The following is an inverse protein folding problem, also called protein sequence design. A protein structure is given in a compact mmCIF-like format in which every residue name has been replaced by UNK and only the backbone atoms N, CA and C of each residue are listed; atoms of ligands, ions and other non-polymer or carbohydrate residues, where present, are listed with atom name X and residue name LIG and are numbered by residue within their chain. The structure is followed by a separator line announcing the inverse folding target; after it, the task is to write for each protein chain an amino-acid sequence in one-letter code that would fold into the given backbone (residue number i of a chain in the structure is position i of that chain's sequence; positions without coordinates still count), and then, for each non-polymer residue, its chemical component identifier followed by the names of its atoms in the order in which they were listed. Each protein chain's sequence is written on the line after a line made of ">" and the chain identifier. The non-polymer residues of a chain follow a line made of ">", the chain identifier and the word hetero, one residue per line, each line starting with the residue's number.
data_IF_947791077830
#
_entry.id   IF_947791077830
#
_cell.length_a   1.000
_cell.length_b   1.000
_cell.length_c   1.000
_cell.angle_alpha   90.00
_cell.angle_beta   90.00
_cell.angle_gamma   90.00
#
_symmetry.space_group_name_H-M   'P 1'
#
loop_
_entity.id
_entity.type
_entity.pdbx_description
1 polymer ?
2 non-polymer ?
3 non-polymer ?
4 water ?
#
# COMPACT_ATOMS: atom_id res chain seq x y z
N UNK A 10 17.63 -14.97 16.94
CA UNK A 10 17.25 -13.63 16.42
C UNK A 10 15.74 -13.54 15.97
N UNK A 11 15.25 -14.53 15.22
CA UNK A 11 13.87 -14.48 14.65
C UNK A 11 13.26 -15.84 14.69
N UNK A 12 12.48 -16.15 15.75
CA UNK A 12 12.01 -17.51 15.92
C UNK A 12 10.98 -17.90 14.86
N UNK A 13 10.38 -16.90 14.22
CA UNK A 13 9.32 -17.11 13.25
C UNK A 13 9.72 -16.91 11.78
N UNK A 14 11.01 -17.00 11.53
CA UNK A 14 11.53 -16.97 10.19
C UNK A 14 11.02 -18.18 9.42
N UNK A 15 10.76 -18.01 8.13
CA UNK A 15 10.26 -19.14 7.41
C UNK A 15 11.19 -20.38 7.46
N UNK A 16 12.47 -20.09 7.54
CA UNK A 16 13.53 -21.14 7.58
C UNK A 16 13.39 -21.96 8.89
N UNK A 17 12.66 -21.44 9.88
CA UNK A 17 12.52 -22.18 11.17
C UNK A 17 11.31 -23.05 11.14
N UNK A 18 10.48 -22.95 10.10
CA UNK A 18 9.21 -23.68 10.01
C UNK A 18 9.23 -24.90 9.12
N UNK A 19 8.26 -25.80 9.34
CA UNK A 19 8.08 -26.95 8.44
C UNK A 19 7.02 -26.63 7.39
N UNK A 20 7.52 -26.38 6.19
CA UNK A 20 6.64 -25.96 5.10
C UNK A 20 6.28 -27.09 4.21
N UNK A 21 5.00 -27.47 4.21
CA UNK A 21 4.63 -28.60 3.38
C UNK A 21 5.00 -28.42 1.93
N UNK A 22 5.35 -29.52 1.24
CA UNK A 22 5.38 -29.51 -0.24
C UNK A 22 4.04 -29.04 -0.84
N UNK A 23 4.08 -28.20 -1.87
CA UNK A 23 2.86 -27.64 -2.52
C UNK A 23 2.41 -26.33 -1.90
N UNK A 24 3.09 -25.86 -0.85
CA UNK A 24 2.73 -24.55 -0.23
C UNK A 24 3.87 -23.59 -0.66
N UNK A 25 3.55 -22.49 -1.30
CA UNK A 25 4.54 -21.45 -1.51
C UNK A 25 4.29 -20.32 -0.49
N UNK A 26 5.37 -19.60 -0.15
CA UNK A 26 5.30 -18.53 0.86
C UNK A 26 6.00 -17.29 0.31
N UNK A 27 5.38 -16.15 0.46
CA UNK A 27 5.99 -14.87 -0.05
C UNK A 27 5.89 -13.87 1.07
N UNK A 28 7.02 -13.31 1.49
CA UNK A 28 7.04 -12.39 2.60
C UNK A 28 7.20 -10.95 2.07
N UNK A 29 6.33 -10.05 2.55
CA UNK A 29 6.42 -8.64 2.17
C UNK A 29 7.35 -7.93 3.06
N UNK A 30 8.12 -7.05 2.47
CA UNK A 30 9.17 -6.38 3.23
C UNK A 30 8.78 -5.14 4.09
N UNK A 31 7.52 -4.70 4.04
CA UNK A 31 7.12 -3.47 4.79
C UNK A 31 5.79 -2.97 4.38
N UNK A 32 5.55 -1.67 4.44
CA UNK A 32 4.30 -1.05 3.93
C UNK A 32 3.97 -1.50 2.54
N UNK A 33 2.72 -1.86 2.28
CA UNK A 33 2.40 -2.46 0.96
C UNK A 33 1.91 -1.35 0.07
N UNK A 34 2.89 -0.68 -0.54
CA UNK A 34 2.63 0.42 -1.43
C UNK A 34 3.11 0.03 -2.87
N UNK A 35 3.51 1.03 -3.67
CA UNK A 35 3.67 0.67 -5.12
C UNK A 35 4.86 -0.28 -5.26
N UNK A 36 5.91 -0.12 -4.39
CA UNK A 36 7.17 -1.01 -4.52
C UNK A 36 6.80 -2.48 -4.42
N UNK A 37 6.08 -2.85 -3.34
CA UNK A 37 5.64 -4.22 -3.10
C UNK A 37 4.68 -4.60 -4.24
N UNK A 38 3.76 -3.70 -4.52
CA UNK A 38 2.81 -4.04 -5.62
C UNK A 38 3.57 -4.45 -6.90
N UNK A 39 4.59 -3.75 -7.29
CA UNK A 39 5.35 -4.02 -8.54
C UNK A 39 6.00 -5.41 -8.47
N UNK A 40 6.42 -5.77 -7.27
CA UNK A 40 7.09 -7.11 -7.09
C UNK A 40 6.09 -8.29 -6.99
N UNK A 41 4.92 -8.09 -6.40
CA UNK A 41 3.96 -9.18 -6.27
C UNK A 41 3.24 -9.47 -7.64
N UNK A 42 3.11 -8.40 -8.44
CA UNK A 42 2.38 -8.54 -9.72
C UNK A 42 2.89 -9.67 -10.52
N UNK A 43 1.96 -10.57 -10.88
CA UNK A 43 2.30 -11.61 -11.82
C UNK A 43 3.12 -12.75 -11.25
N UNK A 44 3.31 -12.78 -9.93
CA UNK A 44 4.09 -13.84 -9.35
C UNK A 44 3.53 -15.23 -9.67
N UNK A 45 2.21 -15.44 -9.70
CA UNK A 45 1.76 -16.77 -10.02
C UNK A 45 1.97 -17.11 -11.52
N UNK A 46 2.08 -16.14 -12.43
CA UNK A 46 2.38 -16.51 -13.84
C UNK A 46 3.86 -16.90 -14.04
N UNK A 47 4.74 -16.72 -13.05
CA UNK A 47 6.13 -17.18 -13.21
C UNK A 47 6.56 -18.33 -12.29
N UNK A 48 5.63 -18.94 -11.57
CA UNK A 48 5.94 -20.18 -10.92
C UNK A 48 5.52 -21.31 -11.91
N UNK A 49 6.45 -22.22 -12.20
CA UNK A 49 6.18 -23.30 -13.18
C UNK A 49 5.25 -24.38 -12.58
N UNK A 50 5.53 -24.82 -11.36
CA UNK A 50 4.67 -25.78 -10.65
C UNK A 50 3.69 -25.07 -9.70
N UNK A 51 2.48 -24.79 -10.20
CA UNK A 51 1.52 -23.96 -9.42
C UNK A 51 1.26 -24.56 -8.05
N UNK A 52 1.47 -23.74 -6.99
CA UNK A 52 1.30 -24.17 -5.61
C UNK A 52 -0.20 -24.48 -5.33
N UNK A 53 -0.47 -25.41 -4.41
CA UNK A 53 -1.83 -25.68 -3.98
C UNK A 53 -2.28 -24.55 -3.06
N UNK A 54 -1.29 -24.05 -2.29
CA UNK A 54 -1.59 -23.01 -1.21
C UNK A 54 -0.48 -21.97 -1.32
N UNK A 55 -0.85 -20.67 -1.22
CA UNK A 55 0.08 -19.61 -1.27
C UNK A 55 -0.13 -18.81 -0.01
N UNK A 56 0.95 -18.61 0.76
CA UNK A 56 0.84 -17.84 1.99
C UNK A 56 1.53 -16.52 1.75
N UNK A 57 0.78 -15.44 1.95
CA UNK A 57 1.41 -14.15 1.89
C UNK A 57 1.65 -13.70 3.33
N UNK A 58 2.93 -13.62 3.71
CA UNK A 58 3.31 -13.24 5.02
C UNK A 58 3.29 -11.75 5.20
N UNK A 59 2.50 -11.29 6.16
CA UNK A 59 2.21 -9.85 6.25
C UNK A 59 2.58 -9.33 7.62
N UNK A 60 3.45 -10.04 8.36
CA UNK A 60 3.83 -9.50 9.72
C UNK A 60 4.57 -8.18 9.71
N UNK A 61 5.17 -7.83 8.57
CA UNK A 61 5.93 -6.56 8.42
C UNK A 61 5.06 -5.48 7.80
N UNK A 62 3.78 -5.73 7.68
CA UNK A 62 2.95 -4.82 6.87
C UNK A 62 1.92 -4.18 7.85
N UNK A 63 2.18 -2.93 8.28
CA UNK A 63 1.11 -2.28 9.00
C UNK A 63 0.07 -1.50 8.23
N UNK A 64 0.33 -1.23 6.93
CA UNK A 64 -0.43 -0.27 6.20
C UNK A 64 -0.35 -0.77 4.75
N UNK A 65 -1.40 -0.49 4.02
CA UNK A 65 -1.51 -0.74 2.58
C UNK A 65 -2.26 0.47 1.95
N UNK A 66 -1.78 0.94 0.76
CA UNK A 66 -2.56 2.03 0.17
C UNK A 66 -3.43 1.52 -1.00
N UNK A 67 -3.95 2.43 -1.82
CA UNK A 67 -4.85 1.98 -2.84
C UNK A 67 -4.10 1.10 -3.92
N UNK A 68 -2.84 1.46 -4.24
CA UNK A 68 -2.08 0.73 -5.22
C UNK A 68 -1.77 -0.66 -4.69
N UNK A 69 -1.28 -0.74 -3.43
CA UNK A 69 -1.11 -2.03 -2.74
C UNK A 69 -2.40 -2.90 -2.75
N UNK A 70 -3.54 -2.26 -2.41
CA UNK A 70 -4.77 -3.05 -2.31
C UNK A 70 -5.15 -3.49 -3.73
N UNK A 71 -4.90 -2.64 -4.74
CA UNK A 71 -5.23 -3.12 -6.07
C UNK A 71 -4.40 -4.35 -6.46
N UNK A 72 -3.12 -4.33 -6.12
CA UNK A 72 -2.26 -5.45 -6.44
C UNK A 72 -2.73 -6.71 -5.67
N UNK A 73 -3.15 -6.53 -4.40
CA UNK A 73 -3.56 -7.68 -3.60
C UNK A 73 -4.87 -8.29 -4.17
N UNK A 74 -5.78 -7.48 -4.68
CA UNK A 74 -7.03 -7.98 -5.30
C UNK A 74 -6.67 -8.74 -6.56
N UNK A 75 -5.78 -8.18 -7.38
CA UNK A 75 -5.49 -8.87 -8.63
C UNK A 75 -4.67 -10.14 -8.33
N UNK A 76 -3.93 -10.19 -7.23
CA UNK A 76 -3.23 -11.37 -6.92
C UNK A 76 -4.21 -12.49 -6.49
N UNK A 77 -5.19 -12.13 -5.67
CA UNK A 77 -6.20 -13.11 -5.27
C UNK A 77 -6.98 -13.65 -6.49
N UNK A 78 -7.25 -12.81 -7.47
CA UNK A 78 -7.85 -13.21 -8.77
C UNK A 78 -7.01 -14.16 -9.55
N UNK A 79 -5.70 -13.90 -9.61
CA UNK A 79 -4.77 -14.84 -10.19
C UNK A 79 -4.76 -16.19 -9.46
N UNK A 80 -4.89 -16.20 -8.15
CA UNK A 80 -4.92 -17.47 -7.40
C UNK A 80 -6.18 -18.28 -7.75
N UNK A 81 -7.30 -17.58 -7.84
CA UNK A 81 -8.52 -18.29 -8.18
C UNK A 81 -8.48 -18.85 -9.56
N UNK A 82 -7.92 -18.09 -10.54
CA UNK A 82 -7.74 -18.63 -11.88
C UNK A 82 -6.85 -19.84 -11.96
N UNK A 83 -5.92 -19.98 -11.01
CA UNK A 83 -5.03 -21.17 -10.98
C UNK A 83 -5.44 -22.26 -10.01
N UNK A 84 -6.58 -22.08 -9.30
CA UNK A 84 -7.05 -23.04 -8.28
C UNK A 84 -6.08 -23.13 -7.10
N UNK A 85 -5.34 -22.03 -6.90
CA UNK A 85 -4.46 -21.89 -5.73
C UNK A 85 -5.23 -21.25 -4.59
N UNK A 86 -5.08 -21.77 -3.37
CA UNK A 86 -5.74 -21.15 -2.22
C UNK A 86 -4.77 -20.09 -1.61
N UNK A 87 -5.19 -18.85 -1.55
CA UNK A 87 -4.45 -17.78 -0.89
C UNK A 87 -4.80 -17.73 0.61
N UNK A 88 -3.76 -17.71 1.46
CA UNK A 88 -3.87 -17.46 2.92
C UNK A 88 -3.03 -16.15 3.22
N UNK A 89 -3.52 -15.38 4.15
CA UNK A 89 -2.66 -14.28 4.71
C UNK A 89 -2.25 -14.65 6.10
N UNK A 90 -0.99 -14.45 6.47
CA UNK A 90 -0.59 -14.69 7.84
C UNK A 90 -0.01 -13.39 8.37
N UNK A 91 0.12 -13.35 9.70
CA UNK A 91 0.76 -12.24 10.41
C UNK A 91 -0.04 -10.93 10.25
N UNK A 92 -1.33 -11.09 10.09
CA UNK A 92 -2.18 -9.87 9.85
C UNK A 92 -2.48 -9.21 11.22
N UNK A 93 -1.97 -7.99 11.41
CA UNK A 93 -2.16 -7.28 12.69
C UNK A 93 -3.64 -6.76 12.72
N UNK A 94 -4.10 -6.36 13.89
CA UNK A 94 -5.43 -5.75 13.98
C UNK A 94 -5.59 -4.47 13.13
N UNK A 95 -4.52 -3.68 12.97
CA UNK A 95 -4.65 -2.49 12.14
C UNK A 95 -4.73 -2.87 10.66
N UNK A 96 -3.87 -3.82 10.25
CA UNK A 96 -4.03 -4.25 8.83
C UNK A 96 -5.39 -4.86 8.51
N UNK A 97 -5.90 -5.68 9.40
CA UNK A 97 -7.17 -6.36 9.20
C UNK A 97 -8.26 -5.26 9.00
N UNK A 98 -8.18 -4.23 9.84
CA UNK A 98 -9.18 -3.16 9.77
C UNK A 98 -9.15 -2.51 8.37
N UNK A 99 -7.95 -2.29 7.80
CA UNK A 99 -7.81 -1.68 6.47
C UNK A 99 -8.43 -2.65 5.45
N UNK A 100 -8.01 -3.92 5.50
CA UNK A 100 -8.44 -4.88 4.52
C UNK A 100 -9.95 -5.09 4.65
N UNK A 101 -10.51 -5.03 5.85
CA UNK A 101 -11.97 -5.14 5.99
C UNK A 101 -12.71 -3.94 5.41
N UNK A 102 -12.18 -2.73 5.65
CA UNK A 102 -12.84 -1.52 5.05
C UNK A 102 -12.75 -1.52 3.53
N UNK A 103 -11.66 -2.07 2.98
CA UNK A 103 -11.57 -2.20 1.54
C UNK A 103 -12.48 -3.32 0.98
N UNK A 104 -12.99 -4.22 1.80
CA UNK A 104 -13.85 -5.29 1.34
C UNK A 104 -13.16 -6.62 1.06
N UNK A 105 -11.85 -6.63 1.34
CA UNK A 105 -11.05 -7.77 0.93
C UNK A 105 -11.28 -8.98 1.88
N UNK A 106 -11.47 -8.73 3.16
CA UNK A 106 -11.71 -9.83 4.14
C UNK A 106 -12.98 -10.61 3.72
N UNK A 107 -14.07 -9.93 3.40
CA UNK A 107 -15.30 -10.68 3.05
C UNK A 107 -15.12 -11.37 1.71
N UNK A 108 -14.24 -10.83 0.86
CA UNK A 108 -14.05 -11.48 -0.49
C UNK A 108 -13.18 -12.70 -0.41
N UNK A 109 -12.17 -12.65 0.48
CA UNK A 109 -11.24 -13.79 0.58
C UNK A 109 -11.83 -14.85 1.46
N UNK A 110 -12.51 -14.41 2.50
CA UNK A 110 -13.05 -15.27 3.56
C UNK A 110 -12.21 -15.16 4.83
N UNK A 111 -12.87 -14.88 5.97
CA UNK A 111 -12.12 -14.71 7.23
C UNK A 111 -11.30 -15.91 7.60
N UNK A 112 -11.76 -17.10 7.23
CA UNK A 112 -11.06 -18.30 7.65
C UNK A 112 -9.68 -18.46 6.95
N UNK A 113 -9.43 -17.63 5.96
CA UNK A 113 -8.11 -17.58 5.25
C UNK A 113 -7.09 -16.55 5.81
N UNK A 114 -7.46 -15.85 6.93
CA UNK A 114 -6.67 -14.74 7.39
C UNK A 114 -6.21 -15.13 8.80
N UNK A 115 -4.90 -15.08 9.05
CA UNK A 115 -4.29 -15.46 10.32
C UNK A 115 -3.39 -14.43 10.93
N UNK A 116 -3.23 -14.49 12.28
CA UNK A 116 -2.39 -13.51 12.86
C UNK A 116 -0.97 -14.01 13.05
N UNK A 117 -0.72 -15.23 12.58
CA UNK A 117 0.56 -15.89 12.85
C UNK A 117 0.77 -16.96 11.82
N UNK A 118 2.06 -17.07 11.41
CA UNK A 118 2.50 -18.02 10.40
C UNK A 118 2.24 -19.49 10.83
N UNK A 119 2.38 -19.73 12.16
CA UNK A 119 2.09 -21.10 12.61
C UNK A 119 0.66 -21.56 12.34
N UNK A 120 -0.29 -20.67 12.52
CA UNK A 120 -1.68 -21.01 12.26
C UNK A 120 -1.88 -21.14 10.77
N UNK A 121 -1.31 -20.21 9.96
CA UNK A 121 -1.57 -20.36 8.54
C UNK A 121 -1.01 -21.70 8.01
N UNK A 122 0.17 -22.04 8.51
CA UNK A 122 0.81 -23.29 8.09
C UNK A 122 0.01 -24.54 8.50
N UNK A 123 -0.46 -24.48 9.71
CA UNK A 123 -1.36 -25.60 10.19
C UNK A 123 -2.52 -25.78 9.21
N UNK A 124 -3.21 -24.67 8.84
CA UNK A 124 -4.23 -24.76 7.84
C UNK A 124 -3.82 -25.18 6.43
N UNK A 125 -2.75 -24.61 5.91
CA UNK A 125 -2.16 -25.04 4.70
C UNK A 125 -1.87 -26.57 4.67
N UNK A 126 -1.32 -27.10 5.75
CA UNK A 126 -1.04 -28.49 5.85
C UNK A 126 -2.34 -29.29 5.69
N UNK A 127 -3.38 -28.85 6.35
CA UNK A 127 -4.68 -29.55 6.33
C UNK A 127 -5.23 -29.53 4.90
N UNK A 128 -5.06 -28.41 4.21
CA UNK A 128 -5.55 -28.23 2.87
C UNK A 128 -4.84 -29.12 1.91
N UNK A 129 -3.51 -29.21 2.04
CA UNK A 129 -2.75 -30.08 1.13
C UNK A 129 -3.13 -31.57 1.39
N UNK A 130 -3.18 -31.99 2.66
CA UNK A 130 -3.63 -33.35 3.09
C UNK A 130 -4.97 -33.73 2.46
N UNK A 131 -5.89 -32.77 2.36
CA UNK A 131 -7.29 -33.02 1.96
C UNK A 131 -7.65 -32.47 0.57
N UNK B 8 -3.89 -2.64 -23.42
CA UNK B 8 -5.20 -2.05 -23.92
C UNK B 8 -6.08 -1.46 -22.79
N UNK B 9 -6.21 -2.20 -21.70
CA UNK B 9 -6.98 -1.75 -20.53
C UNK B 9 -6.07 -1.30 -19.38
N UNK B 10 -4.81 -0.98 -19.70
CA UNK B 10 -3.81 -0.49 -18.69
C UNK B 10 -4.19 0.90 -18.19
N UNK B 11 -4.03 1.18 -16.91
CA UNK B 11 -4.03 2.57 -16.38
C UNK B 11 -2.73 3.22 -16.86
N UNK B 12 -2.78 4.15 -17.85
CA UNK B 12 -1.51 4.69 -18.31
C UNK B 12 -0.74 5.55 -17.28
N UNK B 13 -1.42 6.00 -16.23
CA UNK B 13 -0.77 6.82 -15.21
C UNK B 13 -0.61 6.05 -13.90
N UNK B 14 -0.73 4.74 -13.92
CA UNK B 14 -0.33 3.94 -12.71
C UNK B 14 1.10 4.21 -12.33
N UNK B 15 1.41 4.18 -11.02
CA UNK B 15 2.76 4.34 -10.59
C UNK B 15 3.74 3.39 -11.27
N UNK B 16 3.27 2.18 -11.51
CA UNK B 16 4.09 1.15 -12.17
C UNK B 16 4.58 1.55 -13.55
N UNK B 17 3.89 2.52 -14.17
CA UNK B 17 4.28 3.00 -15.50
C UNK B 17 5.21 4.17 -15.51
N UNK B 18 5.59 4.64 -14.30
CA UNK B 18 6.47 5.78 -14.11
C UNK B 18 7.81 5.37 -13.62
N UNK B 19 8.81 6.25 -13.78
CA UNK B 19 10.14 6.12 -13.22
C UNK B 19 10.16 6.94 -11.90
N UNK B 20 10.17 6.19 -10.80
CA UNK B 20 10.11 6.77 -9.47
C UNK B 20 11.49 6.78 -8.88
N UNK B 21 12.04 7.97 -8.65
CA UNK B 21 13.38 8.01 -8.12
C UNK B 21 13.55 7.28 -6.77
N UNK B 22 14.74 6.72 -6.52
CA UNK B 22 15.04 6.27 -5.20
C UNK B 22 14.92 7.44 -4.25
N UNK B 23 14.37 7.19 -3.08
CA UNK B 23 14.27 8.29 -2.10
C UNK B 23 12.89 8.90 -2.16
N UNK B 24 12.04 8.39 -3.08
CA UNK B 24 10.73 9.05 -3.23
C UNK B 24 9.72 8.00 -2.83
N UNK B 25 8.85 8.30 -1.85
CA UNK B 25 7.74 7.34 -1.45
C UNK B 25 6.46 7.87 -2.01
N UNK B 26 5.58 6.98 -2.45
CA UNK B 26 4.26 7.35 -3.07
C UNK B 26 3.17 6.61 -2.34
N UNK B 27 2.08 7.33 -1.98
CA UNK B 27 0.92 6.66 -1.37
C UNK B 27 -0.26 7.14 -2.23
N UNK B 28 -1.11 6.22 -2.70
CA UNK B 28 -2.26 6.58 -3.48
C UNK B 28 -3.56 6.37 -2.70
N UNK B 29 -4.40 7.39 -2.65
CA UNK B 29 -5.69 7.33 -1.93
C UNK B 29 -6.74 6.83 -2.86
N UNK B 30 -7.58 5.96 -2.29
CA UNK B 30 -8.53 5.21 -3.08
C UNK B 30 -9.88 5.85 -3.44
N UNK B 31 -10.21 7.00 -2.86
CA UNK B 31 -11.56 7.61 -3.10
C UNK B 31 -11.72 8.81 -2.19
N UNK B 32 -12.95 9.30 -1.97
CA UNK B 32 -13.12 10.41 -1.01
C UNK B 32 -12.29 10.26 0.30
N UNK B 33 -11.74 11.35 0.74
CA UNK B 33 -10.82 11.35 1.89
C UNK B 33 -11.66 11.67 3.14
N UNK B 34 -12.28 10.60 3.67
CA UNK B 34 -13.04 10.69 4.91
C UNK B 34 -12.39 9.81 6.03
N UNK B 35 -13.16 9.31 7.03
CA UNK B 35 -12.52 8.61 8.15
C UNK B 35 -11.77 7.33 7.68
N UNK B 36 -12.24 6.66 6.64
CA UNK B 36 -11.60 5.32 6.18
C UNK B 36 -10.16 5.60 5.81
N UNK B 37 -9.99 6.55 4.89
CA UNK B 37 -8.64 6.92 4.45
C UNK B 37 -7.83 7.52 5.59
N UNK B 38 -8.45 8.40 6.39
CA UNK B 38 -7.71 8.93 7.54
C UNK B 38 -7.13 7.89 8.51
N UNK B 39 -7.89 6.83 8.73
CA UNK B 39 -7.44 5.72 9.57
C UNK B 39 -6.22 5.04 8.98
N UNK B 40 -6.19 4.93 7.66
CA UNK B 40 -5.03 4.26 6.97
C UNK B 40 -3.77 5.14 6.87
N UNK B 41 -3.96 6.45 6.79
CA UNK B 41 -2.86 7.32 6.48
C UNK B 41 -2.17 7.65 7.81
N UNK B 42 -2.93 7.55 8.91
CA UNK B 42 -2.37 8.04 10.18
C UNK B 42 -1.16 7.21 10.66
N UNK B 43 -0.07 7.93 10.95
CA UNK B 43 1.18 7.28 11.29
C UNK B 43 2.00 6.61 10.22
N UNK B 44 1.59 6.82 8.98
CA UNK B 44 2.31 6.12 7.85
C UNK B 44 3.78 6.47 7.85
N UNK B 45 4.14 7.72 8.12
CA UNK B 45 5.57 8.04 7.99
C UNK B 45 6.38 7.27 9.06
N UNK B 46 5.78 7.07 10.26
CA UNK B 46 6.50 6.39 11.41
C UNK B 46 6.83 4.90 11.11
N UNK B 47 6.09 4.28 10.19
CA UNK B 47 6.41 2.91 9.81
C UNK B 47 7.35 2.77 8.65
N UNK B 48 7.90 3.87 8.13
CA UNK B 48 8.88 3.83 7.08
C UNK B 48 10.25 4.02 7.72
N UNK B 49 11.13 3.02 7.61
CA UNK B 49 12.34 3.03 8.40
C UNK B 49 13.41 3.99 7.83
N UNK B 50 13.57 4.08 6.51
CA UNK B 50 14.46 5.06 5.96
C UNK B 50 13.71 6.37 5.63
N UNK B 51 14.18 7.50 6.16
CA UNK B 51 13.49 8.79 5.95
C UNK B 51 13.42 9.11 4.41
N UNK B 52 12.16 9.29 3.85
CA UNK B 52 12.08 9.60 2.47
C UNK B 52 12.49 11.05 2.25
N UNK B 53 13.18 11.31 1.13
CA UNK B 53 13.47 12.69 0.78
C UNK B 53 12.16 13.38 0.41
N UNK B 54 11.35 12.65 -0.31
CA UNK B 54 10.07 13.19 -0.90
C UNK B 54 8.98 12.18 -0.69
N UNK B 55 7.81 12.64 -0.24
CA UNK B 55 6.61 11.79 -0.14
C UNK B 55 5.55 12.39 -1.04
N UNK B 56 5.10 11.66 -2.06
CA UNK B 56 3.97 12.12 -2.91
C UNK B 56 2.67 11.43 -2.54
N UNK B 57 1.68 12.25 -2.25
CA UNK B 57 0.36 11.76 -1.97
C UNK B 57 -0.33 11.88 -3.35
N UNK B 58 -0.79 10.74 -3.92
CA UNK B 58 -1.54 10.76 -5.19
C UNK B 58 -2.99 10.91 -4.86
N UNK B 59 -3.60 11.97 -5.39
CA UNK B 59 -5.00 12.25 -5.07
C UNK B 59 -5.89 12.38 -6.27
N UNK B 60 -5.51 11.76 -7.40
CA UNK B 60 -6.32 11.80 -8.58
C UNK B 60 -7.73 11.19 -8.35
N UNK B 61 -7.85 10.24 -7.44
CA UNK B 61 -9.15 9.62 -7.09
C UNK B 61 -9.91 10.30 -5.98
N UNK B 62 -9.43 11.46 -5.56
CA UNK B 62 -9.97 12.10 -4.39
C UNK B 62 -10.76 13.35 -4.78
N UNK B 63 -12.07 13.30 -4.76
CA UNK B 63 -12.75 14.52 -5.22
C UNK B 63 -13.17 15.41 -4.10
N UNK B 64 -13.19 14.83 -2.88
CA UNK B 64 -13.76 15.51 -1.74
C UNK B 64 -12.99 15.03 -0.50
N UNK B 65 -12.98 15.91 0.51
CA UNK B 65 -12.29 15.66 1.81
C UNK B 65 -13.15 16.32 2.88
N UNK B 66 -13.34 15.64 4.01
CA UNK B 66 -14.22 16.23 5.05
C UNK B 66 -13.27 16.67 6.18
N UNK B 67 -13.88 16.99 7.30
CA UNK B 67 -13.09 17.44 8.52
C UNK B 67 -12.11 16.44 9.03
N UNK B 68 -12.60 15.21 9.16
CA UNK B 68 -11.79 14.08 9.62
C UNK B 68 -10.60 13.84 8.69
N UNK B 69 -10.80 13.80 7.35
CA UNK B 69 -9.74 13.58 6.33
C UNK B 69 -8.78 14.81 6.44
N UNK B 70 -9.32 16.02 6.58
CA UNK B 70 -8.43 17.24 6.56
C UNK B 70 -7.53 17.16 7.77
N UNK B 71 -8.09 16.76 8.94
CA UNK B 71 -7.26 16.74 10.19
C UNK B 71 -6.10 15.70 9.98
N UNK B 72 -6.44 14.56 9.35
CA UNK B 72 -5.40 13.53 9.09
C UNK B 72 -4.36 14.05 8.09
N UNK B 73 -4.80 14.80 7.08
CA UNK B 73 -3.87 15.38 6.14
C UNK B 73 -2.93 16.39 6.79
N UNK B 74 -3.48 17.29 7.60
CA UNK B 74 -2.64 18.22 8.42
C UNK B 74 -1.64 17.47 9.24
N UNK B 75 -2.10 16.48 9.96
CA UNK B 75 -1.14 15.75 10.82
C UNK B 75 -0.08 14.99 10.02
N UNK B 76 -0.44 14.54 8.81
CA UNK B 76 0.49 13.83 8.03
C UNK B 76 1.58 14.83 7.52
N UNK B 77 1.12 16.01 7.12
CA UNK B 77 2.04 17.03 6.63
C UNK B 77 3.05 17.46 7.74
N UNK B 78 2.53 17.56 8.95
CA UNK B 78 3.33 17.95 10.13
C UNK B 78 4.34 16.84 10.40
N UNK B 79 3.94 15.57 10.23
CA UNK B 79 4.92 14.50 10.48
C UNK B 79 6.12 14.61 9.48
N UNK B 80 5.75 14.91 8.22
CA UNK B 80 6.74 15.09 7.14
C UNK B 80 7.65 16.21 7.45
N UNK B 81 7.07 17.36 7.83
CA UNK B 81 7.88 18.55 8.07
C UNK B 81 8.83 18.27 9.29
N UNK B 82 8.37 17.51 10.32
CA UNK B 82 9.23 17.24 11.56
C UNK B 82 10.40 16.41 11.17
N UNK B 83 10.18 15.38 10.30
CA UNK B 83 11.25 14.46 10.00
C UNK B 83 12.18 14.93 8.87
N UNK B 84 11.75 15.95 8.12
CA UNK B 84 12.52 16.55 7.06
C UNK B 84 12.22 15.92 5.70
N UNK B 85 11.04 15.34 5.57
CA UNK B 85 10.56 14.80 4.25
C UNK B 85 9.75 15.89 3.56
N UNK B 86 9.89 16.06 2.25
CA UNK B 86 9.07 17.08 1.53
C UNK B 86 7.82 16.38 1.03
N UNK B 87 6.65 16.92 1.40
CA UNK B 87 5.37 16.33 0.91
C UNK B 87 4.89 17.07 -0.35
N UNK B 88 4.57 16.30 -1.38
CA UNK B 88 4.00 16.85 -2.62
C UNK B 88 2.60 16.22 -2.77
N UNK B 89 1.62 16.97 -3.31
CA UNK B 89 0.29 16.42 -3.68
C UNK B 89 0.24 16.29 -5.17
N UNK B 90 -0.15 15.15 -5.66
CA UNK B 90 -0.39 15.05 -7.11
C UNK B 90 -1.83 14.71 -7.44
N UNK B 91 -2.18 14.97 -8.68
CA UNK B 91 -3.50 14.69 -9.19
C UNK B 91 -4.62 15.49 -8.51
N UNK B 92 -4.30 16.67 -8.02
CA UNK B 92 -5.30 17.53 -7.35
C UNK B 92 -6.21 18.24 -8.42
N UNK B 93 -7.50 17.91 -8.34
CA UNK B 93 -8.46 18.50 -9.27
C UNK B 93 -8.73 19.93 -8.83
N UNK B 94 -9.43 20.66 -9.71
CA UNK B 94 -9.79 22.04 -9.26
C UNK B 94 -10.70 22.05 -8.08
N UNK B 95 -11.60 21.06 -8.06
CA UNK B 95 -12.55 20.91 -6.94
C UNK B 95 -11.82 20.66 -5.59
N UNK B 96 -10.85 19.73 -5.61
CA UNK B 96 -10.15 19.39 -4.36
C UNK B 96 -9.29 20.59 -3.99
N UNK B 97 -8.65 21.25 -4.96
CA UNK B 97 -7.78 22.39 -4.65
C UNK B 97 -8.57 23.46 -3.82
N UNK B 98 -9.75 23.73 -4.32
CA UNK B 98 -10.64 24.69 -3.68
C UNK B 98 -10.98 24.35 -2.25
N UNK B 99 -11.26 23.07 -1.97
CA UNK B 99 -11.44 22.62 -0.59
C UNK B 99 -10.18 22.82 0.25
N UNK B 100 -9.06 22.29 -0.22
CA UNK B 100 -7.79 22.49 0.48
C UNK B 100 -7.43 23.95 0.67
N UNK B 101 -7.78 24.77 -0.31
CA UNK B 101 -7.48 26.19 -0.14
C UNK B 101 -8.36 26.86 0.97
N UNK B 102 -9.63 26.50 1.02
CA UNK B 102 -10.57 27.09 2.00
C UNK B 102 -10.24 26.57 3.37
N UNK B 103 -9.67 25.34 3.43
CA UNK B 103 -9.18 24.86 4.71
C UNK B 103 -7.83 25.46 5.17
N UNK B 104 -7.07 26.12 4.31
CA UNK B 104 -5.83 26.77 4.78
C UNK B 104 -4.64 25.94 4.40
N UNK B 105 -4.88 24.80 3.80
CA UNK B 105 -3.77 23.83 3.55
C UNK B 105 -2.84 24.22 2.40
N UNK B 106 -3.40 24.75 1.32
CA UNK B 106 -2.57 25.17 0.20
C UNK B 106 -1.50 26.20 0.66
N UNK B 107 -1.95 27.15 1.50
CA UNK B 107 -1.07 28.22 1.98
C UNK B 107 -0.03 27.71 2.98
N UNK B 108 -0.37 26.66 3.74
CA UNK B 108 0.50 25.99 4.65
C UNK B 108 1.54 25.10 3.94
N UNK B 109 1.15 24.40 2.88
CA UNK B 109 2.07 23.46 2.26
C UNK B 109 2.96 24.19 1.23
N UNK B 110 2.37 25.15 0.51
CA UNK B 110 3.07 25.89 -0.58
C UNK B 110 2.45 25.45 -1.89
N UNK B 111 1.91 26.41 -2.60
CA UNK B 111 1.37 26.16 -3.95
C UNK B 111 2.31 25.38 -4.89
N UNK B 112 3.63 25.57 -4.74
CA UNK B 112 4.54 24.93 -5.69
C UNK B 112 4.69 23.43 -5.39
N UNK B 113 4.08 22.98 -4.29
CA UNK B 113 4.13 21.52 -4.00
C UNK B 113 2.83 20.83 -4.33
N UNK B 114 1.95 21.53 -5.06
CA UNK B 114 0.68 20.92 -5.36
C UNK B 114 0.60 20.78 -6.87
N UNK B 115 0.26 19.60 -7.39
CA UNK B 115 0.30 19.35 -8.84
C UNK B 115 -0.97 18.69 -9.30
N UNK B 116 -1.32 18.92 -10.56
CA UNK B 116 -2.51 18.34 -11.06
C UNK B 116 -2.22 17.00 -11.75
N UNK B 117 -0.98 16.50 -11.71
CA UNK B 117 -0.71 15.21 -12.36
C UNK B 117 0.57 14.64 -11.89
N UNK B 118 0.63 13.32 -11.76
CA UNK B 118 1.80 12.67 -11.25
C UNK B 118 3.06 12.98 -12.06
N UNK B 119 2.96 13.16 -13.39
CA UNK B 119 4.20 13.41 -14.12
C UNK B 119 4.87 14.66 -13.62
N UNK B 120 4.06 15.69 -13.29
CA UNK B 120 4.62 16.92 -12.88
C UNK B 120 5.21 16.83 -11.47
N UNK B 121 4.53 16.04 -10.62
CA UNK B 121 5.00 15.86 -9.26
C UNK B 121 6.31 15.05 -9.26
N UNK B 122 6.38 14.02 -10.13
CA UNK B 122 7.59 13.22 -10.16
C UNK B 122 8.76 14.02 -10.73
N UNK B 123 8.48 14.91 -11.70
CA UNK B 123 9.60 15.70 -12.24
C UNK B 123 10.15 16.62 -11.13
N UNK B 124 9.24 17.21 -10.33
CA UNK B 124 9.72 18.06 -9.21
C UNK B 124 10.48 17.25 -8.18
N UNK B 125 9.96 16.05 -7.87
CA UNK B 125 10.60 15.21 -6.87
C UNK B 125 12.02 14.83 -7.33
N UNK B 126 12.19 14.58 -8.63
CA UNK B 126 13.51 14.16 -9.14
C UNK B 126 14.50 15.31 -8.94
N UNK B 127 14.05 16.56 -9.15
CA UNK B 127 14.93 17.74 -8.90
C UNK B 127 15.17 17.83 -7.38
N UNK B 128 14.10 17.67 -6.54
CA UNK B 128 14.39 17.66 -5.09
C UNK B 128 15.44 16.58 -4.68
N UNK B 129 15.35 15.35 -5.21
CA UNK B 129 16.26 14.34 -4.79
C UNK B 129 17.69 14.62 -5.25
N UNK B 130 17.89 15.18 -6.44
CA UNK B 130 19.26 15.32 -6.99
C UNK B 130 20.10 16.41 -6.26
N UNK B 131 19.52 17.03 -5.23
CA UNK B 131 20.10 18.11 -4.45
C UNK B 131 20.69 17.40 -3.18
N UNK B 132 21.87 16.80 -3.34
CA UNK B 132 22.43 15.82 -2.37
C UNK B 132 23.74 16.26 -1.68
X LIG C 1 3.62 -13.62 8.80
X LIG D 1 8.24 -8.01 -1.04
X LIG D 1 8.01 -7.76 -2.24
X LIG D 1 8.51 -6.95 -0.34
X LIG E 1 -2.14 11.41 -8.84
X LIG F 1 -5.93 4.71 0.73
X LIG F 1 -7.09 4.64 0.44
X LIG F 1 -5.61 4.59 2.00
#
# INVERSE_FOLDING_TARGET
>A
SNADGLEGXDDPDATSKKVVPLGVEIYEINGPFFFGVADRLKGVLDVIEETPKVFILRMRRVPVIDATGMHALWEFQESCEKRGTILLLSGVSDRLYGALNRFGFIEALGEERVFDHIDKALAYAKLLVETAEER
>B
SNADGLEGMDDPDATSKKVVPLGVEIYEINGPFFFGVADRLKGVLDVIEETPKVFILRMRRVPVIDATGMHALWEFQESCEKRGTILLLSGVSDRLYGALNRFGFIEALGEERVFDHIDKALAYAKLLVETAEER
>C hetero
1 CL CL
>D hetero
1 FMT C O1 O2
>E hetero
1 CL CL
>F hetero
1 FMT C O1 O2
#
